data_IF_111612866225
#
_entry.id   IF_111612866225
#
_cell.length_a   1.000
_cell.length_b   1.000
_cell.length_c   1.000
_cell.angle_alpha   90.00
_cell.angle_beta   90.00
_cell.angle_gamma   90.00
#
_symmetry.space_group_name_H-M   'P 1'
#
loop_
_entity.id
_entity.type
_entity.pdbx_description
1 polymer ?
#
# COMPACT_ATOMS: atom_id res chain seq x y z
N UNK A 1 0.50 13.82 20.63
CA UNK A 1 -0.17 13.69 19.33
C UNK A 1 -1.75 14.40 19.54
N UNK A 2 -2.05 15.11 18.64
CA UNK A 2 -3.12 15.80 18.64
C UNK A 2 -4.05 14.77 17.26
N UNK A 3 -5.28 15.22 17.48
CA UNK A 3 -6.28 13.79 16.42
C UNK A 3 -6.32 14.73 15.43
N UNK A 4 -6.15 13.90 14.26
CA UNK A 4 -6.29 14.40 12.79
C UNK A 4 -7.80 15.34 12.75
N UNK A 5 -8.62 14.75 13.68
CA UNK A 5 -10.18 15.29 14.05
C UNK A 5 -9.91 17.19 14.32
N UNK A 6 -9.20 16.98 15.21
CA UNK A 6 -8.89 18.59 15.40
C UNK A 6 -8.19 19.45 14.52
N UNK A 7 -6.69 18.67 14.39
CA UNK A 7 -5.85 19.33 13.19
C UNK A 7 -6.53 19.73 12.01
N UNK A 8 -7.35 18.85 11.08
CA UNK A 8 -8.21 19.05 10.29
C UNK A 8 -9.20 18.89 9.88
N UNK A 9 -10.37 19.86 11.14
CA UNK A 9 -11.76 19.94 11.51
C UNK A 9 -12.33 20.92 9.77
N UNK A 10 -11.67 21.80 9.76
CA UNK A 10 -11.95 22.79 8.28
C UNK A 10 -11.93 22.09 6.86
N UNK A 11 -11.46 20.73 7.08
CA UNK A 11 -11.32 20.21 5.63
C UNK A 11 -12.05 18.31 5.52
N UNK A 12 -12.66 18.35 6.85
CA UNK A 12 -13.17 16.90 7.02
C UNK A 12 -14.68 17.08 6.11
N UNK A 13 -14.93 16.02 5.61
CA UNK A 13 -15.76 15.76 5.14
C UNK A 13 -17.08 15.02 5.54
N UNK A 14 -16.60 14.46 6.18
CA UNK A 14 -17.43 13.83 7.66
C UNK A 14 -16.64 12.50 8.17
N UNK A 15 -17.38 11.88 8.85
CA UNK A 15 -16.65 10.58 9.92
C UNK A 15 -17.62 9.06 9.40
N UNK A 16 -17.01 8.07 8.82
CA UNK A 16 -17.07 7.03 8.81
C UNK A 16 -17.00 5.97 9.75
N UNK A 17 -17.92 5.09 10.41
CA UNK A 17 -17.70 4.09 11.34
C UNK A 17 -17.89 2.91 10.90
N UNK A 18 -17.55 1.56 10.64
CA UNK A 18 -17.47 0.49 10.40
C UNK A 18 -17.10 -0.50 11.37
N UNK A 19 -17.97 -1.82 11.29
CA UNK A 19 -17.74 -3.07 12.48
C UNK A 19 -16.82 -4.09 12.06
N UNK A 20 -16.13 -3.82 11.30
CA UNK A 20 -15.47 -4.72 9.75
C UNK A 20 -13.76 -4.12 9.65
N UNK A 21 -14.02 -4.11 8.11
CA UNK A 21 -12.63 -3.63 8.35
C UNK A 21 -12.82 -2.32 7.17
N UNK A 22 -11.91 -1.17 7.26
CA UNK A 22 -11.93 -0.09 6.16
C UNK A 22 -11.03 -0.40 5.41
N UNK A 23 -11.18 -0.02 4.18
CA UNK A 23 -9.75 -0.17 2.98
C UNK A 23 -9.96 0.96 2.29
N UNK A 24 -8.83 1.73 2.98
CA UNK A 24 -8.55 3.33 1.98
C UNK A 24 -8.08 2.71 1.03
N UNK A 25 -8.32 3.06 -0.28
CA UNK A 25 -7.63 3.04 -1.46
C UNK A 25 -7.60 4.49 -2.12
N UNK A 26 -6.00 5.06 -1.92
CA UNK A 26 -5.93 5.94 -2.81
C UNK A 26 -5.75 6.00 -4.25
N UNK A 27 -5.96 7.19 -5.24
CA UNK A 27 -5.87 6.57 -6.60
C UNK A 27 -5.10 8.30 -7.19
N UNK A 28 -4.00 7.97 -7.93
CA UNK A 28 -3.44 9.27 -8.47
C UNK A 28 -4.19 10.14 -10.08
N UNK A 29 -5.27 10.40 -10.09
CA UNK A 29 -6.66 10.68 -11.22
C UNK A 29 -5.32 10.97 -12.28
N UNK A 30 -4.35 11.66 -12.21
CA UNK A 30 -3.20 12.06 -13.49
C UNK A 30 -2.51 10.64 -13.78
N UNK A 31 -2.38 10.07 -13.07
CA UNK A 31 -1.16 8.83 -13.33
C UNK A 31 -1.90 7.29 -13.22
N UNK A 32 -3.10 7.21 -12.82
CA UNK A 32 -3.90 6.06 -12.91
C UNK A 32 -3.98 5.26 -14.39
N UNK A 33 -3.98 5.97 -15.24
CA UNK A 33 -4.71 5.65 -17.00
C UNK A 33 -3.40 6.17 -17.65
N UNK A 34 -3.42 5.45 -19.00
CA UNK A 34 -2.07 5.45 -19.61
C UNK A 34 -2.19 7.06 -20.31
N UNK A 35 -3.97 7.19 -20.91
CA UNK A 35 -3.80 8.81 -21.59
C UNK A 35 -3.39 9.84 -20.45
N UNK A 36 -4.04 9.78 -19.67
CA UNK A 36 -3.26 10.81 -18.42
C UNK A 36 -1.96 10.53 -17.92
N UNK A 37 -0.78 9.80 -17.08
CA UNK A 37 0.26 9.34 -17.46
C UNK A 37 0.81 9.66 -19.18
N UNK A 38 0.50 9.46 -20.06
CA UNK A 38 1.09 9.68 -21.69
C UNK A 38 0.77 11.51 -21.78
N UNK A 39 -0.40 12.21 -21.08
CA UNK A 39 -0.10 13.49 -20.90
C UNK A 39 0.30 14.25 -20.09
N UNK A 40 0.64 13.49 -18.88
CA UNK A 40 1.69 14.13 -18.00
C UNK A 40 3.18 14.26 -18.63
N UNK A 41 3.62 12.91 -18.77
CA UNK A 41 4.75 12.81 -19.88
C UNK A 41 5.39 13.89 -20.68
N UNK A 42 4.34 14.30 -21.17
CA UNK A 42 4.55 15.31 -22.47
C UNK A 42 4.29 16.56 -22.06
N UNK A 43 3.40 16.77 -21.20
CA UNK A 43 3.77 17.97 -20.75
C UNK A 43 5.08 18.76 -19.82
N UNK A 44 5.58 17.46 -19.40
CA UNK A 44 6.84 18.03 -18.60
C UNK A 44 8.09 17.37 -19.62
N UNK A 45 7.95 17.29 -21.41
CA UNK A 45 8.84 17.06 -21.89
C UNK A 45 9.91 15.86 -22.09
N UNK A 46 9.08 14.66 -21.59
CA UNK A 46 9.79 13.34 -20.90
C UNK A 46 9.52 12.47 -22.91
N UNK A 47 10.31 11.96 -23.45
CA UNK A 47 9.76 10.79 -24.18
C UNK A 47 9.23 9.84 -23.78
N UNK A 48 7.83 9.35 -24.18
CA UNK A 48 7.34 7.70 -23.55
C UNK A 48 8.47 6.80 -23.49
N UNK A 49 9.54 6.72 -24.49
CA UNK A 49 10.14 5.38 -24.66
C UNK A 49 11.08 5.81 -23.60
N UNK A 50 11.49 6.95 -22.82
CA UNK A 50 12.40 7.13 -21.88
C UNK A 50 11.08 6.85 -20.09
N UNK A 51 10.04 6.49 -20.37
CA UNK A 51 9.12 6.09 -18.82
C UNK A 51 9.98 5.29 -18.27
N UNK A 52 10.97 4.36 -18.69
CA UNK A 52 11.89 3.42 -17.42
C UNK A 52 12.82 4.57 -16.50
N UNK A 53 12.96 5.31 -17.30
CA UNK A 53 14.16 6.35 -16.43
C UNK A 53 13.31 6.98 -15.60
N UNK A 54 12.43 7.44 -16.22
CA UNK A 54 11.25 8.33 -15.32
C UNK A 54 10.72 7.23 -13.78
N UNK A 55 10.31 6.33 -13.97
CA UNK A 55 10.07 5.07 -13.14
C UNK A 55 11.30 5.06 -11.96
N UNK A 56 11.84 4.63 -12.62
CA UNK A 56 13.04 3.78 -11.76
C UNK A 56 13.88 4.31 -10.74
N UNK A 57 13.95 5.68 -10.51
CA UNK A 57 13.92 6.39 -9.55
C UNK A 57 12.75 6.69 -8.13
N UNK A 58 12.00 6.67 -8.49
CA UNK A 58 10.70 6.28 -7.96
C UNK A 58 10.22 5.32 -7.07
N UNK A 59 10.68 4.15 -8.09
CA UNK A 59 10.61 2.97 -7.07
C UNK A 59 11.69 2.61 -6.38
N UNK A 60 13.24 2.71 -6.69
CA UNK A 60 14.00 2.74 -5.48
C UNK A 60 13.84 3.72 -4.63
N UNK A 61 13.38 5.00 -4.80
CA UNK A 61 12.64 5.99 -3.28
C UNK A 61 11.72 5.39 -2.34
N UNK A 62 11.03 4.26 -3.03
CA UNK A 62 9.94 3.09 -2.47
C UNK A 62 10.76 2.31 -2.00
N UNK A 63 11.54 1.85 -2.42
CA UNK A 63 12.63 1.07 -1.76
C UNK A 63 13.60 1.24 -0.45
N UNK A 64 14.33 2.32 -0.31
CA UNK A 64 15.08 2.90 -0.10
C UNK A 64 14.35 3.26 1.24
N UNK A 65 13.14 3.80 1.15
CA UNK A 65 12.18 4.52 2.56
C UNK A 65 11.81 3.45 2.96
N UNK A 66 11.00 1.87 2.55
CA UNK A 66 10.80 0.74 3.31
C UNK A 66 11.81 0.22 4.10
N UNK A 67 13.08 0.62 3.37
CA UNK A 67 14.17 -0.24 4.03
C UNK A 67 14.69 0.50 4.89
N UNK A 68 14.71 1.78 5.29
CA UNK A 68 15.01 2.65 6.45
C UNK A 68 13.66 3.15 7.39
N UNK A 69 12.47 2.61 7.36
CA UNK A 69 11.37 2.28 8.31
C UNK A 69 11.60 1.12 8.69
N UNK A 70 12.24 -0.02 8.11
CA UNK A 70 12.61 -1.42 8.77
C UNK A 70 13.57 -1.23 9.83
N UNK A 71 15.17 -0.58 8.96
CA UNK A 71 15.96 -0.49 10.37
C UNK A 71 15.62 0.44 11.37
N UNK A 72 14.82 1.84 11.03
CA UNK A 72 14.40 2.24 12.30
C UNK A 72 13.84 1.92 13.00
N UNK A 73 12.70 1.12 12.93
CA UNK A 73 11.92 0.07 13.89
C UNK A 73 12.25 -1.57 14.16
N UNK A 74 13.74 -1.70 13.97
CA UNK A 74 14.57 -3.01 13.95
C UNK A 74 13.61 -4.01 13.42
N UNK A 75 12.99 -4.08 12.38
CA UNK A 75 11.88 -4.67 11.77
C UNK A 75 12.45 -5.41 10.44
N UNK A 76 12.82 -7.00 10.33
CA UNK A 76 13.47 -7.11 9.51
C UNK A 76 12.00 -7.47 7.81
N UNK A 77 12.74 -7.21 7.05
CA UNK A 77 12.16 -7.54 5.98
C UNK A 77 12.30 -8.95 5.31
N UNK A 78 11.03 -9.32 5.08
CA UNK A 78 11.34 -11.12 4.84
C UNK A 78 10.63 -10.78 3.39
N UNK A 79 11.29 -11.52 2.63
CA UNK A 79 10.78 -11.57 1.27
C UNK A 79 10.17 -13.24 1.13
N UNK A 80 8.74 -13.07 0.77
CA UNK A 80 7.84 -14.04 0.40
C UNK A 80 8.02 -14.59 -1.12
N UNK A 81 8.71 -15.03 -1.26
CA UNK A 81 8.70 -16.24 -2.60
C UNK A 81 7.75 -16.81 -2.90
N UNK A 82 6.99 -17.69 -2.34
CA UNK A 82 5.80 -18.56 -2.22
C UNK A 82 4.64 -17.89 -2.66
N UNK A 83 3.99 -17.79 -3.55
CA UNK A 83 2.44 -17.48 -3.94
C UNK A 83 1.84 -17.84 -2.78
N UNK A 84 1.34 -19.11 -2.19
CA UNK A 84 0.49 -19.87 -1.64
C UNK A 84 0.65 -19.66 0.63
N UNK A 85 1.98 -18.63 0.51
CA UNK A 85 1.66 -18.35 1.61
C UNK A 85 0.73 -17.24 2.36
N UNK A 86 -0.12 -17.59 2.71
CA UNK A 86 -0.97 -16.38 3.96
C UNK A 86 0.16 -15.61 4.24
N UNK A 87 -0.03 -14.12 4.00
CA UNK A 87 0.97 -13.21 4.69
C UNK A 87 0.79 -12.87 6.10
N UNK A 88 -0.53 -13.27 6.68
CA UNK A 88 -1.19 -13.14 7.85
C UNK A 88 -0.44 -13.87 9.04
N UNK A 89 -0.37 -15.27 7.93
CA UNK A 89 0.26 -16.29 9.11
C UNK A 89 1.64 -16.59 9.13
N UNK A 90 2.18 -15.66 8.34
CA UNK A 90 3.80 -14.82 8.84
C UNK A 90 3.32 -14.38 10.12
N UNK A 91 2.66 -12.96 10.18
CA UNK A 91 2.45 -12.19 10.94
C UNK A 91 2.04 -12.45 12.42
N UNK A 92 1.20 -13.63 12.27
CA UNK A 92 0.93 -14.26 13.25
C UNK A 92 1.60 -14.61 13.95
N UNK A 93 2.87 -15.41 13.39
CA UNK A 93 4.24 -15.79 14.39
C UNK A 93 4.91 -14.90 14.78
N UNK A 94 5.27 -14.05 14.14
CA UNK A 94 5.83 -12.68 15.01
C UNK A 94 4.89 -12.14 15.81
N UNK A 95 4.01 -12.32 15.86
CA UNK A 95 3.20 -11.52 16.93
C UNK A 95 3.25 -12.79 17.88
N UNK A 96 3.24 -13.32 17.85
CA UNK A 96 2.64 -14.58 19.33
C UNK A 96 4.35 -15.15 19.89
N UNK A 97 5.17 -14.48 18.70
CA UNK A 97 6.91 -14.35 19.63
C UNK A 97 6.82 -13.10 20.32
N UNK A 98 6.49 -11.68 19.29
CA UNK A 98 6.73 -10.20 20.11
C UNK A 98 5.22 -9.86 20.96
N UNK A 99 4.14 -10.30 21.11
CA UNK A 99 2.91 -9.87 21.68
C UNK A 99 2.93 -8.41 20.89
N UNK A 100 1.69 -8.21 21.63
CA UNK A 100 0.60 -6.82 21.34
C UNK A 100 1.32 -5.49 21.21
N UNK A 101 2.58 -5.45 21.44
CA UNK A 101 2.85 -3.91 21.67
C UNK A 101 3.18 -3.08 20.51
N UNK A 102 2.65 -2.27 20.68
CA UNK A 102 2.62 -0.77 19.78
C UNK A 102 4.04 -0.55 18.66
N UNK A 103 3.40 -0.78 17.78
CA UNK A 103 5.09 -0.57 16.28
C UNK A 103 5.02 -1.20 15.72
N UNK A 104 5.49 -1.13 14.57
CA UNK A 104 5.64 -1.53 13.31
C UNK A 104 6.77 -3.87 13.79
N UNK A 105 5.07 -4.17 13.36
CA UNK A 105 5.34 -5.67 13.67
C UNK A 105 6.40 -6.37 12.42
N UNK A 106 5.96 -6.45 11.15
CA UNK A 106 6.71 -7.26 10.13
C UNK A 106 6.27 -6.05 9.06
N UNK A 107 7.51 -6.31 7.81
CA UNK A 107 7.55 -5.90 6.67
C UNK A 107 8.22 -7.09 5.89
N UNK A 108 7.14 -6.97 4.62
CA UNK A 108 6.61 -8.39 4.25
C UNK A 108 6.92 -7.77 2.73
N UNK A 109 8.34 -8.69 2.07
CA UNK A 109 8.46 -8.48 0.60
C UNK A 109 7.62 -9.39 -0.33
N UNK A 110 6.65 -9.16 -1.54
CA UNK A 110 6.19 -10.57 -2.30
C UNK A 110 6.00 -9.61 -3.76
N UNK A 111 6.24 -10.41 -4.69
CA UNK A 111 6.24 -10.30 -5.68
C UNK A 111 4.62 -10.65 -6.57
N UNK A 112 3.83 -9.28 -6.86
CA UNK A 112 2.61 -9.68 -6.94
C UNK A 112 2.62 -9.19 -8.40
N UNK A 113 1.36 -9.76 -9.21
CA UNK A 113 0.92 -8.84 -10.18
C UNK A 113 0.50 -7.47 -10.22
N UNK A 114 1.05 -6.71 -10.75
CA UNK A 114 1.14 -5.60 -11.22
C UNK A 114 0.48 -4.85 -12.60
N UNK A 115 -0.56 -3.94 -12.36
CA UNK A 115 -0.78 -2.88 -13.47
C UNK A 115 0.17 -2.18 -13.77
N UNK A 116 0.98 -2.25 -14.83
CA UNK A 116 2.19 -1.30 -15.51
C UNK A 116 1.78 -0.71 -16.64
N UNK A 117 2.81 0.12 -17.44
CA UNK A 117 2.78 0.78 -18.80
C UNK A 117 3.53 0.55 -19.30
N UNK A 118 3.54 0.09 -20.40
CA UNK A 118 4.50 -0.43 -21.62
C UNK A 118 4.40 0.98 -23.26
N UNK A 119 5.64 1.62 -23.16
CA UNK A 119 5.68 2.55 -24.64
C UNK A 119 5.21 1.58 -25.92
N UNK A 120 4.33 2.36 -26.16
CA UNK A 120 4.04 2.10 -27.85
C UNK A 120 3.77 3.15 -29.06
N UNK A 121 3.96 2.93 -29.89
CA UNK A 121 4.32 3.88 -31.07
C UNK A 121 3.04 3.44 -32.37
N UNK A 122 2.16 4.15 -32.48
CA UNK A 122 1.47 3.26 -33.71
C UNK A 122 1.91 4.06 -35.33
N UNK A 123 2.30 3.13 -35.85
CA UNK A 123 2.48 3.25 -37.38
C UNK A 123 1.47 4.05 -38.36
N UNK A 124 0.17 3.76 -37.88
CA UNK A 124 -1.04 4.15 -38.82
C UNK A 124 -0.83 5.86 -38.12
N UNK A 125 -1.10 5.95 -37.33
CA UNK A 125 -1.61 7.80 -36.53
C UNK A 125 -0.39 8.23 -36.12
N UNK A 126 1.34 7.54 -35.95
CA UNK A 126 2.12 8.04 -35.84
C UNK A 126 2.39 8.76 -34.42
N UNK A 127 1.63 8.57 -33.56
CA UNK A 127 0.98 9.12 -32.27
C UNK A 127 1.77 7.83 -31.14
N UNK A 128 2.79 8.11 -30.71
CA UNK A 128 3.69 7.90 -28.93
C UNK A 128 2.77 7.57 -28.17
N UNK A 129 2.22 6.85 -27.37
CA UNK A 129 1.80 6.86 -25.94
C UNK A 129 1.79 5.39 -25.42
N UNK A 130 1.38 5.86 -23.77
CA UNK A 130 1.46 4.38 -23.23
C UNK A 130 0.33 3.17 -23.08
N UNK A 131 0.91 1.99 -23.46
CA UNK A 131 -0.20 0.93 -23.15
C UNK A 131 -0.66 0.25 -21.63
N UNK A 132 -1.79 0.01 -21.19
CA UNK A 132 -1.97 -0.63 -20.27
C UNK A 132 -1.41 -1.99 -20.31
N UNK A 133 -0.75 -2.30 -19.28
CA UNK A 133 0.13 -3.63 -19.51
C UNK A 133 0.06 -4.19 -17.79
N UNK A 134 0.24 -5.83 -17.63
CA UNK A 134 0.93 -6.53 -16.28
C UNK A 134 2.08 -6.67 -16.62
N UNK A 135 2.52 -6.84 -14.88
CA UNK A 135 3.73 -7.61 -15.30
C UNK A 135 3.93 -7.62 -13.74
N UNK A 136 5.23 -8.44 -12.93
CA UNK A 136 5.41 -8.23 -11.67
C UNK A 136 6.06 -7.43 -11.27
N UNK A 137 5.74 -6.83 -9.84
CA UNK A 137 6.59 -6.15 -9.31
C UNK A 137 6.75 -6.63 -7.75
N UNK A 138 7.58 -6.07 -7.22
CA UNK A 138 7.82 -6.30 -5.78
C UNK A 138 6.95 -5.25 -5.33
N UNK A 139 6.11 -5.91 -4.26
CA UNK A 139 4.75 -5.12 -3.50
C UNK A 139 5.62 -5.35 -1.72
N UNK A 140 5.86 -4.41 -1.48
CA UNK A 140 5.86 -4.08 0.16
C UNK A 140 4.61 -4.11 0.77
N UNK A 141 4.36 -4.86 1.83
CA UNK A 141 3.23 -4.80 2.89
C UNK A 141 3.78 -4.48 4.33
N UNK A 142 3.63 -3.55 5.14
CA UNK A 142 3.82 -3.06 6.20
C UNK A 142 3.09 -3.36 7.31
N UNK A 143 3.01 -3.99 8.63
CA UNK A 143 2.26 -4.31 9.42
C UNK A 143 2.61 -3.77 10.37
N UNK A 144 1.48 -2.91 10.72
CA UNK A 144 1.74 -1.95 12.21
C UNK A 144 0.90 -2.42 13.28
N UNK A 145 0.98 -2.71 14.64
CA UNK A 145 0.13 -2.79 15.59
C UNK A 145 -0.28 -1.39 16.30
N UNK A 146 -1.12 -0.82 16.15
CA UNK A 146 -2.09 0.56 16.37
C UNK A 146 -2.28 0.08 17.86
N UNK A 147 -2.64 1.02 18.97
CA UNK A 147 -2.72 0.43 20.30
C UNK A 147 -4.20 0.92 20.25
N UNK A 148 -5.54 1.30 19.13
CA UNK A 148 -7.10 1.59 19.25
C UNK A 148 -7.28 0.72 18.23
N UNK A 149 -6.60 1.17 17.10
CA UNK A 149 -7.06 0.50 15.42
C UNK A 149 -6.75 -1.09 15.83
N UNK A 150 -6.04 -2.06 16.10
CA UNK A 150 -5.40 -3.04 15.95
C UNK A 150 -4.48 -3.10 14.63
N UNK A 151 -4.08 -4.43 14.26
CA UNK A 151 -3.47 -4.51 12.91
C UNK A 151 -3.46 -4.29 11.95
N UNK A 152 -3.15 -2.91 11.66
CA UNK A 152 -2.87 -2.28 10.41
C UNK A 152 -2.14 -2.86 9.37
N UNK A 153 -2.65 -2.96 8.09
CA UNK A 153 -1.46 -3.17 7.06
C UNK A 153 -1.15 -2.23 5.79
N UNK A 154 -0.69 -1.82 5.42
CA UNK A 154 -0.21 -0.72 4.22
C UNK A 154 0.57 -1.78 2.95
N UNK A 155 -0.34 -1.85 1.72
CA UNK A 155 0.41 -2.14 0.82
C UNK A 155 0.67 -0.82 -0.23
N UNK A 156 2.03 -0.76 -0.04
CA UNK A 156 2.49 0.18 -1.18
C UNK A 156 3.14 -0.25 -2.37
N UNK A 157 2.72 -1.06 -3.73
CA UNK A 157 3.74 -1.17 -4.93
C UNK A 157 4.16 0.14 -5.45
N UNK A 158 5.39 -0.36 -6.25
CA UNK A 158 6.39 1.04 -6.48
C UNK A 158 6.15 1.33 -7.63
N UNK A 159 5.01 0.63 -8.16
CA UNK A 159 4.84 1.35 -9.43
C UNK A 159 3.62 2.34 -9.68
N UNK A 160 4.22 3.42 -10.39
CA UNK A 160 3.17 4.57 -10.67
C UNK A 160 2.04 4.58 -10.83
N UNK A 161 1.42 3.36 -11.34
CA UNK A 161 -0.03 3.20 -11.91
C UNK A 161 -0.86 2.86 -10.76
N UNK A 162 -0.18 1.72 -9.34
CA UNK A 162 -0.74 1.25 -8.97
C UNK A 162 -0.81 1.81 -7.50
N UNK A 163 -1.71 2.69 -7.16
CA UNK A 163 -2.12 3.12 -5.77
C UNK A 163 -1.74 2.51 -4.69
N UNK A 164 -1.41 3.35 -3.93
CA UNK A 164 -1.41 3.07 -2.43
C UNK A 164 -2.30 2.39 -1.60
N UNK A 165 -2.51 1.18 -1.27
CA UNK A 165 -3.80 0.45 -0.33
C UNK A 165 -3.50 0.36 1.18
N UNK A 166 -4.40 0.87 1.98
CA UNK A 166 -4.11 1.00 2.96
C UNK A 166 -5.39 0.40 3.54
N UNK A 167 -5.19 -0.41 4.30
CA UNK A 167 -6.12 -1.44 5.20
C UNK A 167 -5.79 -1.33 6.82
N UNK A 168 -7.18 -1.18 7.39
CA UNK A 168 -6.82 -1.08 9.00
C UNK A 168 -8.21 -1.98 8.95
N UNK A 169 -7.54 -2.83 10.00
CA UNK A 169 -8.34 -3.99 10.68
C UNK A 169 -8.22 -3.73 11.75
N UNK A 170 -9.31 -4.30 12.76
CA UNK A 170 -9.78 -4.37 14.40
C UNK A 170 -9.23 -5.80 14.44
N UNK A 171 -8.13 -6.09 15.41
CA UNK A 171 -7.39 -6.78 16.09
C UNK A 171 -8.37 -8.36 16.42
N UNK A 172 -10.21 -7.52 16.55
CA UNK A 172 -10.64 -8.74 16.71
C UNK A 172 -11.29 -9.76 15.77
N UNK A 173 -11.72 -9.02 14.58
CA UNK A 173 -11.78 -9.73 13.20
C UNK A 173 -10.45 -10.25 12.36
N UNK A 174 -9.68 -10.02 12.53
CA UNK A 174 -8.23 -10.51 12.84
C UNK A 174 -8.03 -11.88 13.30
N UNK A 175 -7.87 -11.89 14.57
CA UNK A 175 -7.79 -13.25 15.29
C UNK A 175 -8.85 -14.00 14.74
N UNK A 176 -9.91 -13.58 14.93
CA UNK A 176 -11.21 -14.40 14.49
C UNK A 176 -10.82 -15.35 13.05
N UNK A 177 -10.31 -14.81 11.85
CA UNK A 177 -9.90 -15.34 10.80
C UNK A 177 -8.99 -16.31 10.62
N UNK A 178 -7.54 -15.88 11.72
CA UNK A 178 -6.41 -16.49 12.41
C UNK A 178 -6.66 -17.94 12.89
N UNK A 179 -8.13 -18.08 13.26
CA UNK A 179 -8.68 -18.76 14.83
C UNK A 179 -7.72 -18.78 15.71
N UNK A 180 -7.48 -17.74 16.47
CA UNK A 180 -7.06 -17.26 17.57
C UNK A 180 -8.82 -16.86 18.41
N UNK A 181 -8.47 -17.31 19.77
CA UNK A 181 -9.71 -17.03 20.41
C UNK A 181 -10.05 -15.63 20.97
N UNK A 182 -10.50 -14.54 20.45
CA UNK A 182 -10.69 -13.15 21.14
C UNK A 182 -11.87 -13.35 22.05
N UNK A 183 -11.09 -12.25 22.97
CA UNK A 183 -11.79 -12.02 24.41
C UNK A 183 -12.87 -11.16 24.81
N UNK A 184 -12.64 -10.00 23.27
CA UNK A 184 -13.39 -8.00 23.71
C UNK A 184 -13.72 -8.37 22.64
N UNK A 185 -14.77 -7.10 22.79
CA UNK A 185 -16.24 -7.18 22.22
C UNK A 185 -15.19 -6.02 20.77
N UNK A 186 -16.42 -6.58 19.85
CA UNK A 186 -15.53 -5.41 18.58
C UNK A 186 -16.01 -4.10 18.71
N UNK A 187 -15.66 -3.23 18.94
CA UNK A 187 -15.25 -1.40 19.02
C UNK A 187 -15.63 -0.88 17.39
N UNK A 188 -16.22 -0.74 16.95
CA UNK A 188 -16.29 -0.28 15.39
C UNK A 188 -15.11 1.00 15.06
N UNK A 189 -14.64 0.28 13.95
CA UNK A 189 -13.84 1.25 13.68
C UNK A 189 -13.70 2.42 13.31
N UNK A 190 -13.57 3.77 13.43
CA UNK A 190 -13.64 4.75 13.28
C UNK A 190 -12.14 5.50 12.25
N UNK A 191 -12.71 6.03 11.06
CA UNK A 191 -12.40 6.91 10.15
C UNK A 191 -12.66 8.02 9.87
N UNK A 192 -11.88 8.94 9.93
CA UNK A 192 -12.14 10.24 9.04
C UNK A 192 -11.96 10.48 7.85
N UNK A 193 -12.77 11.21 6.60
CA UNK A 193 -12.90 11.36 5.28
C UNK A 193 -12.50 12.80 5.66
N UNK A 194 -11.19 13.00 4.78
CA UNK A 194 -10.38 14.58 4.84
C UNK A 194 -10.54 14.56 2.71
#
# INVERSE_FOLDING_TARGET
>A
MELLTTRYAENLAGVLSCYDRIVITGTLPGACFAEGMTSFLVSRGIRIFDYPQFALPLRERVRHAAQALATEHGARIEHIAKAHVRKEDVVAKVLAARGDAPGLVHVISAMETCATYQPWHDKASGRTFLRPDTTKCLHYYFYWMDRELGLIYGACPPTVRSGCRFTATDTVGWRNECGARASTSPQPTTLLLA
#
